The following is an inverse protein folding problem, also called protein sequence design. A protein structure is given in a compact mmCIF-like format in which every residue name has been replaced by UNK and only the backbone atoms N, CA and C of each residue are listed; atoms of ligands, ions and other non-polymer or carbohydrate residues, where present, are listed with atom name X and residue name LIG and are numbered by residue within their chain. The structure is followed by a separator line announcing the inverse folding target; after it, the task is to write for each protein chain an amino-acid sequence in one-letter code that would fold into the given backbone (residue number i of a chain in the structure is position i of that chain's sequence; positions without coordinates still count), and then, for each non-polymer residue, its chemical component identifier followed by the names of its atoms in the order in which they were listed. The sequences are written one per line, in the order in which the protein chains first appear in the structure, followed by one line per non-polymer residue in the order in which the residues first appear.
data_IF_844157855432
#
_entry.id   IF_844157855432
#
_cell.length_a   1.000
_cell.length_b   1.000
_cell.length_c   1.000
_cell.angle_alpha   90.00
_cell.angle_beta   90.00
_cell.angle_gamma   90.00
#
_symmetry.space_group_name_H-M   'P 1'
#
loop_
_entity.id
_entity.type
_entity.pdbx_description
1 polymer ?
#
# COMPACT_ATOMS: atom_id res chain seq x y z
N UNK A 1 12.11 -9.27 10.32
CA UNK A 1 11.23 -9.84 11.34
C UNK A 1 9.93 -8.76 10.24
N UNK A 2 8.53 -9.43 10.71
CA UNK A 2 7.42 -8.96 9.62
C UNK A 2 6.97 -7.82 10.32
N UNK A 3 6.49 -6.73 9.77
CA UNK A 3 6.24 -5.45 9.79
C UNK A 3 4.69 -5.33 9.67
N UNK A 4 4.23 -4.02 10.40
CA UNK A 4 2.71 -3.37 9.68
C UNK A 4 3.06 -2.37 9.33
N UNK A 5 3.17 -1.84 8.29
CA UNK A 5 3.04 -0.49 7.63
C UNK A 5 1.46 0.39 7.55
N UNK A 6 1.50 0.93 8.74
CA UNK A 6 0.23 1.76 8.69
C UNK A 6 0.43 3.23 8.20
N UNK A 7 -0.12 3.56 6.87
CA UNK A 7 0.21 5.04 6.10
C UNK A 7 -1.42 5.42 5.38
N UNK A 8 -0.96 6.91 4.98
CA UNK A 8 -2.24 7.64 5.31
C UNK A 8 -2.07 8.44 4.92
N UNK A 9 -2.49 8.68 2.96
CA UNK A 9 -2.84 9.69 2.29
C UNK A 9 -3.55 11.03 1.95
N UNK A 10 -3.69 12.26 2.46
CA UNK A 10 -4.60 12.94 2.68
C UNK A 10 -4.82 13.48 0.60
N UNK A 11 -5.88 13.59 0.50
CA UNK A 11 -6.19 14.20 -0.79
C UNK A 11 -6.44 12.77 -2.40
N UNK A 12 -5.84 11.60 -1.59
CA UNK A 12 -5.68 10.34 -2.86
C UNK A 12 -7.73 10.30 -2.68
N UNK A 13 -7.65 9.81 -4.15
CA UNK A 13 -8.77 9.28 -4.42
C UNK A 13 -8.82 8.03 -4.80
N UNK A 14 -10.44 7.21 -4.94
CA UNK A 14 -10.47 5.80 -5.78
C UNK A 14 -9.23 5.31 -6.93
N UNK A 15 -9.65 6.18 -7.88
CA UNK A 15 -9.48 6.24 -9.29
C UNK A 15 -7.55 7.45 -9.33
N UNK A 16 -7.29 7.78 -8.38
CA UNK A 16 -5.47 7.85 -8.08
C UNK A 16 -4.68 6.87 -7.94
N UNK A 17 -5.90 5.80 -6.82
CA UNK A 17 -4.98 4.70 -6.22
C UNK A 17 -5.08 3.36 -7.40
N UNK A 18 -6.35 3.52 -8.12
CA UNK A 18 -6.49 2.07 -9.02
C UNK A 18 -5.64 2.52 -9.94
N UNK A 19 -5.40 3.78 -10.61
CA UNK A 19 -4.19 3.55 -11.87
C UNK A 19 -2.60 3.87 -10.99
N UNK A 20 -2.70 3.84 -9.87
CA UNK A 20 -1.29 3.64 -8.84
C UNK A 20 -1.08 2.05 -9.10
N UNK A 21 -2.03 0.98 -8.55
CA UNK A 21 -1.98 -0.27 -8.35
C UNK A 21 -1.89 -0.88 -9.65
N UNK A 22 -2.69 -0.26 -10.70
CA UNK A 22 -2.45 -1.05 -11.91
C UNK A 22 -1.02 -0.63 -12.38
N UNK A 23 -0.14 0.30 -12.39
CA UNK A 23 1.07 1.22 -13.04
C UNK A 23 2.17 0.31 -12.43
N UNK A 24 1.67 0.18 -11.17
CA UNK A 24 3.13 -1.03 -10.36
C UNK A 24 2.98 -2.30 -10.17
N UNK A 25 1.34 -3.00 -10.99
CA UNK A 25 0.71 -3.91 -11.76
C UNK A 25 1.33 -4.71 -10.15
N UNK A 26 0.64 -4.49 -9.30
CA UNK A 26 0.10 -4.90 -8.22
C UNK A 26 -0.14 -6.56 -7.69
N UNK A 27 -1.19 -6.85 -8.30
CA UNK A 27 -1.89 -7.87 -8.32
C UNK A 27 -1.04 -8.80 -9.28
N UNK A 28 -0.94 -8.71 -10.60
CA UNK A 28 -0.23 -9.68 -11.08
C UNK A 28 1.68 -9.87 -11.32
N UNK A 29 2.12 -9.06 -10.56
CA UNK A 29 3.79 -9.06 -9.76
C UNK A 29 3.76 -8.49 -8.46
N UNK A 30 2.83 -9.58 -7.05
CA UNK A 30 3.17 -8.81 -6.12
C UNK A 30 4.55 -8.48 -5.62
N UNK A 31 4.95 -7.48 -5.20
CA UNK A 31 5.93 -6.65 -4.59
C UNK A 31 7.04 -7.75 -3.52
N UNK A 32 8.42 -7.72 -3.93
CA UNK A 32 9.37 -9.03 -2.99
C UNK A 32 8.53 -8.69 -1.54
N UNK A 33 8.32 -9.78 -1.18
CA UNK A 33 8.44 -9.46 0.54
C UNK A 33 6.86 -8.26 0.90
N UNK A 34 5.93 -8.46 0.13
CA UNK A 34 4.54 -7.99 0.43
C UNK A 34 3.72 -9.54 1.01
N UNK A 35 3.02 -9.32 1.97
CA UNK A 35 2.14 -10.20 2.50
C UNK A 35 0.49 -9.89 2.74
N UNK A 36 0.71 -9.07 2.56
CA UNK A 36 -1.33 -8.38 3.00
C UNK A 36 -0.99 -6.96 2.42
N UNK A 37 -2.05 -6.56 1.88
CA UNK A 37 -2.16 -5.45 1.40
C UNK A 37 -4.20 -4.84 1.70
N UNK A 38 -4.25 -3.82 2.85
CA UNK A 38 -5.79 -3.75 2.68
C UNK A 38 -5.55 -1.83 2.57
N UNK A 39 -6.75 -1.36 1.35
CA UNK A 39 -7.10 -0.28 1.52
C UNK A 39 -8.25 0.31 1.71
N UNK A 40 -7.98 1.42 1.98
CA UNK A 40 -9.90 1.89 2.12
C UNK A 40 -9.87 3.75 2.22
N UNK A 41 -11.01 4.26 2.13
CA UNK A 41 -10.81 5.54 1.86
C UNK A 41 -11.42 6.31 2.91
N UNK A 42 -11.61 7.25 3.26
CA UNK A 42 -12.64 8.03 4.00
C UNK A 42 -12.53 9.43 3.67
N UNK A 43 -13.23 10.25 4.21
CA UNK A 43 -13.40 11.63 3.77
C UNK A 43 -11.87 12.29 3.55
N UNK A 44 -11.02 11.86 4.38
CA UNK A 44 -9.64 12.48 4.67
C UNK A 44 -8.83 11.66 3.39
N UNK A 45 -9.11 10.81 2.25
CA UNK A 45 -8.25 10.51 2.02
C UNK A 45 -7.94 8.79 1.98
N UNK A 46 -7.00 8.47 1.26
CA UNK A 46 -6.53 6.66 1.33
C UNK A 46 -5.67 6.71 2.53
N UNK A 47 -5.87 5.37 2.55
CA UNK A 47 -5.17 4.50 4.48
C UNK A 47 -4.78 3.54 3.36
N UNK A 48 -3.84 2.93 4.16
CA UNK A 48 -3.58 1.42 4.05
C UNK A 48 -2.78 0.95 4.53
N UNK A 49 -3.15 -0.26 4.91
CA UNK A 49 -2.27 -0.94 5.96
C UNK A 49 -1.72 -2.11 5.29
N UNK A 50 -0.53 -2.25 5.36
CA UNK A 50 0.45 -3.75 4.97
C UNK A 50 0.91 -4.03 5.91
N UNK A 51 1.06 -5.59 5.59
CA UNK A 51 2.25 -6.29 6.12
C UNK A 51 3.41 -6.50 5.00
N UNK A 52 4.61 -6.29 5.70
CA UNK A 52 5.81 -6.56 4.97
C UNK A 52 6.69 -7.26 5.40
N UNK A 53 7.46 -8.54 5.13
CA UNK A 53 8.61 -9.08 5.61
C UNK A 53 9.47 -8.05 6.19
N UNK A 54 9.42 -7.28 6.15
CA UNK A 54 10.86 -5.91 6.67
C UNK A 54 10.39 -4.19 5.72
N UNK A 55 10.73 -3.14 6.79
CA UNK A 55 10.67 -2.07 6.29
C UNK A 55 11.60 -1.92 5.00
N UNK A 56 12.85 -2.04 4.84
CA UNK A 56 13.30 -2.34 3.45
C UNK A 56 12.72 -3.39 2.28
N UNK A 57 12.25 -4.00 2.40
CA UNK A 57 11.27 -4.62 1.07
C UNK A 57 10.03 -3.56 0.77
N UNK A 58 9.57 -3.08 1.39
CA UNK A 58 8.71 -1.52 1.11
C UNK A 58 9.58 -0.81 0.50
N UNK A 59 10.48 0.04 1.44
CA UNK A 59 11.29 0.82 0.88
C UNK A 59 12.03 0.43 -0.32
N UNK A 60 12.51 -0.86 -0.89
CA UNK A 60 12.74 -1.24 -2.34
C UNK A 60 11.77 -0.88 -2.82
N UNK A 61 10.39 -1.80 -2.90
CA UNK A 61 9.20 -1.61 -3.87
C UNK A 61 9.23 -0.04 -4.25
N UNK A 62 9.40 0.96 -2.97
CA UNK A 62 8.72 2.37 -3.08
C UNK A 62 9.94 2.65 -4.16
N UNK A 63 11.08 2.91 -4.00
CA UNK A 63 12.13 3.36 -4.83
C UNK A 63 11.94 2.76 -6.34
N UNK A 64 11.93 2.08 -6.66
CA UNK A 64 11.97 0.42 -7.91
C UNK A 64 10.77 1.08 -8.77
N UNK A 65 9.46 1.04 -7.95
CA UNK A 65 8.20 0.75 -8.56
C UNK A 65 6.90 2.21 -8.78
N UNK A 66 7.23 2.36 -7.20
CA UNK A 66 5.75 3.14 -6.43
C UNK A 66 5.77 4.58 -6.94
N UNK A 67 7.11 5.27 -6.73
CA UNK A 67 7.48 6.57 -6.70
C UNK A 67 7.26 7.26 -7.93
N UNK A 68 7.42 6.28 -8.85
CA UNK A 68 7.24 6.91 -10.47
C UNK A 68 6.13 6.87 -10.91
N UNK A 69 5.09 5.56 -10.12
CA UNK A 69 4.05 5.74 -10.68
C UNK A 69 2.75 6.95 -9.98
N UNK A 70 3.21 7.33 -8.49
CA UNK A 70 2.52 8.02 -7.76
C UNK A 70 3.19 9.80 -8.35
N UNK A 71 3.85 9.89 -8.96
CA UNK A 71 4.48 11.14 -9.56
C UNK A 71 3.01 11.24 -10.73
N UNK A 72 3.23 10.18 -11.65
CA UNK A 72 2.11 9.82 -13.06
C UNK A 72 0.89 10.56 -12.44
N UNK A 73 0.20 9.50 -11.47
CA UNK A 73 -0.53 9.67 -11.22
C UNK A 73 -1.60 11.32 -10.58
N UNK A 74 -0.09 11.76 -10.57
CA UNK A 74 -0.66 13.26 -10.02
C UNK A 74 -1.14 13.67 -8.50
N UNK A 75 -0.83 12.27 -7.69
CA UNK A 75 -1.06 12.52 -6.24
C UNK A 75 0.24 13.44 -5.83
N UNK A 76 -0.24 14.58 -5.29
CA UNK A 76 0.42 15.45 -4.23
C UNK A 76 0.83 15.12 -2.88
N UNK A 77 1.86 15.77 -2.31
CA UNK A 77 1.91 15.31 -0.65
C UNK A 77 2.97 14.61 -0.59
N UNK A 78 2.77 14.04 0.57
CA UNK A 78 3.75 12.29 0.91
C UNK A 78 2.65 11.75 2.07
N UNK A 79 2.75 10.76 2.06
CA UNK A 79 2.07 10.15 2.84
C UNK A 79 2.80 9.88 4.47
N UNK A 80 2.20 9.68 5.53
CA UNK A 80 2.08 9.91 7.41
C UNK A 80 2.64 8.47 6.77
N UNK A 81 2.96 7.95 7.31
CA UNK A 81 3.59 6.13 7.13
C UNK A 81 4.26 5.46 8.98
N UNK A 82 4.04 4.80 9.18
CA UNK A 82 4.49 4.35 10.35
C UNK A 82 4.87 3.04 10.18
N UNK A 83 5.93 2.12 10.41
CA UNK A 83 6.24 0.92 10.82
C UNK A 83 6.28 0.64 12.32
N UNK A 84 5.72 -0.90 12.55
CA UNK A 84 5.51 -1.28 13.79
C UNK A 84 5.28 -3.37 13.60
N UNK A 85 6.07 -3.42 14.69
CA UNK A 85 6.54 -5.25 14.48
C UNK A 85 5.11 -5.88 14.19
N UNK A 86 5.37 -6.53 13.30
CA UNK A 86 3.97 -7.56 13.32
C UNK A 86 3.68 -8.54 14.43
N UNK A 87 2.61 -8.45 15.44
CA UNK A 87 2.46 -9.67 16.55
C UNK A 87 1.42 -10.29 16.04
N UNK A 88 0.38 -10.51 14.98
CA UNK A 88 -0.29 -11.75 14.68
C UNK A 88 -0.96 -11.61 13.47
N UNK A 89 -1.17 -11.59 12.46
CA UNK A 89 -1.89 -11.93 11.39
C UNK A 89 -3.19 -13.02 11.50
N UNK A 90 -4.44 -12.62 10.94
CA UNK A 90 -5.47 -13.75 10.82
C UNK A 90 -6.11 -13.20 9.51
N UNK A 91 -6.77 -14.21 8.40
CA UNK A 91 -7.28 -13.53 7.24
C UNK A 91 -8.85 -14.64 6.92
N UNK A 92 -9.79 -14.24 7.42
CA UNK A 92 -11.33 -15.45 7.02
C UNK A 92 -10.97 -15.80 5.62
N UNK A 93 -11.19 -16.75 5.39
CA UNK A 93 -11.43 -17.77 3.96
C UNK A 93 -12.92 -16.71 3.08
N UNK A 94 -12.30 -16.21 2.21
CA UNK A 94 -13.53 -15.39 1.03
C UNK A 94 -13.28 -14.18 1.21
N UNK A 95 -12.59 -13.42 2.31
CA UNK A 95 -12.48 -12.17 2.26
C UNK A 95 -12.12 -11.36 0.99
N UNK A 96 -12.92 -10.13 0.68
CA UNK A 96 -12.75 -9.91 -0.89
C UNK A 96 -13.15 -8.03 -0.71
N UNK A 97 -12.13 -7.07 -1.52
CA UNK A 97 -12.43 -5.96 -1.40
C UNK A 97 -13.72 -5.93 -2.40
N UNK A 98 -14.08 -4.38 -2.58
CA UNK A 98 -15.40 -3.97 -3.25
C UNK A 98 -14.05 -3.64 -5.06
N UNK A 99 -13.18 -3.55 -5.32
CA UNK A 99 -12.35 -3.29 -6.50
C UNK A 99 -11.90 -4.69 -6.57
#
# INVERSE_FOLDING_TARGET
MAVVLSMRWAGVTPEQYDLVRDAVNWEEAAPAGSELHVAWFDAAGLHVLDVWESEQAFQAFFAERLASAVEKAGIAGAPVSEFTPLHRRFVAPGVTGAA
#
